data_IF_163906675387
#
_entry.id   IF_163906675387
#
_cell.length_a   1.000
_cell.length_b   1.000
_cell.length_c   1.000
_cell.angle_alpha   90.00
_cell.angle_beta   90.00
_cell.angle_gamma   90.00
#
_symmetry.space_group_name_H-M   'P 1'
#
loop_
_entity.id
_entity.type
_entity.pdbx_description
1 polymer ?
#
# COMPACT_ATOMS: atom_id res chain seq x y z
N UNK A 1 20.01 14.07 54.13
CA UNK A 1 20.29 15.42 53.81
C UNK A 1 20.05 16.19 52.78
N UNK A 2 19.30 17.31 53.40
CA UNK A 2 19.44 18.84 53.16
C UNK A 2 20.25 18.69 52.07
N UNK A 3 20.09 20.20 51.02
CA UNK A 3 19.02 21.61 51.21
C UNK A 3 18.51 21.23 50.10
N UNK A 4 17.49 22.76 49.97
CA UNK A 4 16.93 24.11 50.88
C UNK A 4 16.50 24.92 49.68
N UNK A 5 15.77 25.27 48.66
CA UNK A 5 14.72 26.53 49.77
C UNK A 5 14.67 27.53 48.98
N UNK A 6 14.60 28.84 48.60
CA UNK A 6 13.79 30.25 48.43
C UNK A 6 13.12 30.43 47.38
N UNK A 7 11.81 31.22 47.28
CA UNK A 7 10.91 31.68 47.64
C UNK A 7 11.08 33.69 47.47
N UNK A 8 10.96 33.66 46.85
CA UNK A 8 10.60 35.41 46.57
C UNK A 8 9.05 35.80 46.41
N UNK A 9 8.27 36.44 47.22
CA UNK A 9 6.72 37.13 47.26
C UNK A 9 7.18 38.20 47.82
N UNK A 10 6.51 38.99 46.65
CA UNK A 10 6.32 40.57 46.66
C UNK A 10 4.69 40.99 46.67
N UNK A 11 3.66 41.22 48.07
CA UNK A 11 2.60 41.74 48.13
C UNK A 11 3.00 43.54 48.81
N UNK A 12 2.58 44.27 47.80
CA UNK A 12 1.97 45.51 48.66
C UNK A 12 0.42 46.51 48.50
N UNK A 13 0.12 46.66 49.43
CA UNK A 13 -1.21 47.43 48.84
C UNK A 13 -1.12 49.10 49.12
N UNK A 14 -2.04 49.85 48.35
CA UNK A 14 -2.58 51.22 48.53
C UNK A 14 -4.18 51.10 48.14
N UNK A 15 -4.84 51.02 48.58
CA UNK A 15 -5.45 52.08 49.38
C UNK A 15 -5.74 53.77 48.91
N UNK A 16 -6.84 53.74 49.15
CA UNK A 16 -7.26 55.61 49.12
C UNK A 16 -8.15 55.63 47.54
N UNK A 17 -8.94 55.92 47.15
CA UNK A 17 -10.15 56.74 47.88
C UNK A 17 -10.22 58.03 47.27
N UNK A 18 -11.76 58.08 46.94
CA UNK A 18 -12.33 59.77 46.00
C UNK A 18 -12.66 59.48 44.54
N UNK A 19 -13.17 59.89 43.92
CA UNK A 19 -14.40 60.91 44.71
C UNK A 19 -16.13 60.45 44.06
N UNK A 20 -16.38 61.22 44.90
CA UNK A 20 -18.26 60.49 44.11
C UNK A 20 -18.75 62.09 43.97
N UNK A 21 -19.66 62.27 42.93
CA UNK A 21 -20.10 63.33 42.10
C UNK A 21 -20.47 62.74 41.01
N UNK A 22 -22.16 62.70 41.14
CA UNK A 22 -23.15 64.31 40.79
C UNK A 22 -23.98 64.45 39.42
N UNK A 23 -24.62 64.85 39.28
CA UNK A 23 -25.31 64.86 37.81
C UNK A 23 -24.92 63.81 36.74
N UNK A 24 -26.09 63.49 36.02
CA UNK A 24 -27.41 64.18 35.35
C UNK A 24 -27.92 63.29 33.93
N UNK A 25 -29.36 63.14 34.07
CA UNK A 25 -29.87 62.90 33.33
C UNK A 25 -30.41 62.23 32.06
N UNK A 26 -31.30 61.85 31.69
CA UNK A 26 -31.81 60.64 30.84
C UNK A 26 -30.71 60.42 29.20
N UNK A 27 -30.33 59.08 28.58
CA UNK A 27 -31.20 58.80 27.92
C UNK A 27 -30.45 57.27 28.07
N UNK A 28 -31.66 55.81 27.49
CA UNK A 28 -31.35 54.70 27.25
C UNK A 28 -30.91 54.33 25.82
N UNK A 29 -29.62 54.14 25.34
CA UNK A 29 -29.45 54.10 24.60
C UNK A 29 -28.74 52.49 24.53
N UNK A 30 -30.02 51.74 24.20
CA UNK A 30 -29.63 50.09 23.81
C UNK A 30 -28.18 49.81 23.29
N UNK A 31 -27.50 49.08 23.73
CA UNK A 31 -25.71 48.72 23.20
C UNK A 31 -26.96 47.38 22.44
N UNK A 32 -26.60 47.96 20.85
CA UNK A 32 -26.69 46.56 19.99
C UNK A 32 -25.39 46.46 19.95
N UNK A 33 -25.19 45.14 20.74
CA UNK A 33 -24.43 43.91 20.81
C UNK A 33 -23.94 43.85 19.54
N UNK A 34 -22.96 43.40 18.42
CA UNK A 34 -23.03 43.20 17.23
C UNK A 34 -22.25 41.49 17.75
N UNK A 35 -22.98 40.44 16.89
CA UNK A 35 -22.43 39.23 17.04
C UNK A 35 -20.97 38.75 16.85
N UNK A 36 -20.36 38.46 17.59
CA UNK A 36 -19.13 37.42 17.56
C UNK A 36 -19.74 36.72 15.79
N UNK A 37 -18.54 36.77 14.53
CA UNK A 37 -18.90 35.95 14.09
C UNK A 37 -18.58 34.62 14.01
N UNK A 38 -19.79 33.53 14.07
CA UNK A 38 -19.88 32.23 14.52
C UNK A 38 -19.36 31.43 13.00
N UNK A 39 -18.35 30.88 13.64
CA UNK A 39 -17.79 30.11 12.49
C UNK A 39 -18.56 29.56 11.56
N UNK A 40 -18.68 29.85 10.28
CA UNK A 40 -19.15 29.53 9.54
C UNK A 40 -18.44 27.99 9.22
N UNK A 41 -19.38 26.87 8.87
CA UNK A 41 -19.02 25.59 8.70
C UNK A 41 -18.18 25.64 7.17
N UNK A 42 -17.07 24.75 7.32
CA UNK A 42 -16.44 25.15 6.04
C UNK A 42 -17.19 25.15 4.20
N UNK A 43 -16.34 26.06 3.81
CA UNK A 43 -16.85 25.44 2.42
C UNK A 43 -17.25 24.40 2.16
N UNK A 44 -17.84 23.31 0.92
CA UNK A 44 -17.87 21.83 1.13
C UNK A 44 -16.73 21.71 -0.03
N UNK A 45 -15.87 20.88 0.92
CA UNK A 45 -14.77 20.41 0.55
C UNK A 45 -14.80 19.61 -1.18
N UNK A 46 -14.13 20.80 -1.45
CA UNK A 46 -13.57 20.28 -3.25
C UNK A 46 -13.74 18.87 -3.49
N UNK A 47 -15.04 18.51 -4.44
CA UNK A 47 -15.36 17.27 -4.19
C UNK A 47 -14.59 16.09 -4.71
N UNK A 48 -14.45 15.16 -3.37
CA UNK A 48 -13.44 14.35 -3.05
C UNK A 48 -13.06 13.30 -4.64
N UNK A 49 -11.65 13.68 -4.86
CA UNK A 49 -11.39 13.76 -6.46
C UNK A 49 -11.74 12.04 -6.69
N UNK A 50 -12.00 11.19 -7.31
CA UNK A 50 -12.32 10.09 -7.21
C UNK A 50 -11.46 8.99 -8.43
N UNK A 51 -11.07 8.50 -7.86
CA UNK A 51 -9.71 7.18 -8.84
C UNK A 51 -9.99 7.47 -10.29
N UNK A 52 -9.45 7.49 -11.11
CA UNK A 52 -9.82 7.59 -12.51
C UNK A 52 -10.81 5.91 -12.58
N UNK A 53 -11.58 5.90 -13.23
CA UNK A 53 -12.14 4.52 -13.46
C UNK A 53 -13.20 4.39 -12.36
N UNK A 54 -13.51 5.30 -11.39
CA UNK A 54 -14.38 5.21 -10.07
C UNK A 54 -15.26 6.72 -10.39
N UNK A 55 -17.13 6.02 -10.31
CA UNK A 55 -18.05 7.09 -10.43
C UNK A 55 -19.00 6.62 -9.23
N UNK A 56 -19.65 7.39 -8.84
CA UNK A 56 -19.94 6.85 -7.34
C UNK A 56 -19.66 6.00 -6.74
N UNK A 57 -20.61 5.41 -6.05
CA UNK A 57 -19.85 3.71 -5.44
C UNK A 57 -19.41 2.70 -6.27
N UNK A 58 -19.29 3.09 -7.81
CA UNK A 58 -18.87 2.02 -8.47
C UNK A 58 -17.83 1.99 -9.64
N UNK A 59 -17.14 1.30 -9.57
CA UNK A 59 -15.97 0.95 -10.57
C UNK A 59 -16.58 1.20 -12.11
N UNK A 60 -16.82 2.15 -12.64
CA UNK A 60 -17.32 2.24 -13.97
C UNK A 60 -16.04 2.10 -15.50
N UNK A 61 -15.50 1.63 -14.59
CA UNK A 61 -13.68 1.72 -16.22
C UNK A 61 -12.51 1.12 -15.45
N UNK A 62 -12.22 -0.26 -15.02
CA UNK A 62 -11.42 -1.01 -14.36
C UNK A 62 -10.54 -0.71 -15.09
N UNK A 63 -10.11 -0.56 -16.30
CA UNK A 63 -9.17 -0.43 -17.11
C UNK A 63 -8.54 1.03 -16.87
N UNK A 64 -9.40 2.05 -16.91
CA UNK A 64 -8.88 3.58 -16.18
C UNK A 64 -8.38 3.23 -15.60
N UNK A 65 -8.47 2.66 -14.34
CA UNK A 65 -8.17 2.90 -12.76
C UNK A 65 -6.62 1.91 -13.04
N UNK A 66 -6.46 0.99 -13.80
CA UNK A 66 -5.38 0.16 -13.93
C UNK A 66 -4.37 0.83 -14.77
N UNK A 67 -4.83 1.59 -15.52
CA UNK A 67 -3.83 2.22 -16.25
C UNK A 67 -3.20 3.50 -15.35
N UNK A 68 -4.04 3.88 -14.28
CA UNK A 68 -3.53 5.29 -13.19
C UNK A 68 -2.56 4.30 -12.35
N UNK A 69 -3.10 3.08 -12.16
CA UNK A 69 -2.61 2.68 -11.23
C UNK A 69 -0.83 2.35 -11.86
N UNK A 70 -0.74 1.91 -12.98
CA UNK A 70 0.34 1.50 -13.82
C UNK A 70 0.86 2.73 -14.01
N UNK A 71 0.41 4.05 -14.23
CA UNK A 71 1.16 5.22 -14.27
C UNK A 71 2.10 6.21 -13.30
N UNK A 72 1.47 5.80 -11.95
CA UNK A 72 1.80 6.40 -10.60
C UNK A 72 2.75 5.12 -10.50
N UNK A 73 3.07 4.11 -10.30
CA UNK A 73 3.44 3.41 -9.79
C UNK A 73 5.29 3.16 -11.06
N UNK A 74 4.91 3.36 -12.46
CA UNK A 74 6.15 3.52 -12.97
C UNK A 74 7.07 4.40 -13.16
N UNK A 75 6.67 5.65 -12.23
CA UNK A 75 7.51 6.75 -12.02
C UNK A 75 8.05 6.87 -10.88
N UNK A 76 7.41 6.15 -9.87
CA UNK A 76 7.66 6.11 -8.28
C UNK A 76 8.43 4.71 -7.93
N UNK A 77 9.41 5.60 -6.63
CA UNK A 77 10.06 3.66 -6.70
C UNK A 77 9.00 3.28 -5.25
N UNK A 78 9.19 1.80 -5.31
CA UNK A 78 8.04 1.49 -4.12
C UNK A 78 8.33 0.16 -4.23
N UNK A 79 8.13 -1.09 -2.52
CA UNK A 79 8.12 -2.19 -2.28
C UNK A 79 6.46 -2.89 -2.54
N UNK A 80 6.89 -4.16 -3.04
CA UNK A 80 5.64 -4.59 -2.89
C UNK A 80 5.61 -6.26 -2.62
N UNK A 81 4.30 -6.26 -2.38
CA UNK A 81 4.37 -7.90 -1.41
C UNK A 81 2.98 -8.26 -1.89
N UNK A 82 3.24 -9.54 -2.94
CA UNK A 82 2.34 -10.28 -2.79
C UNK A 82 2.09 -12.10 -2.20
N UNK A 83 0.91 -12.01 -1.99
CA UNK A 83 0.89 -13.60 -1.33
C UNK A 83 0.00 -14.19 -1.97
N UNK A 84 0.08 -15.88 -2.54
CA UNK A 84 -1.26 -16.70 -2.69
C UNK A 84 -1.30 -17.95 -2.00
N UNK A 85 -2.18 -17.91 -0.93
CA UNK A 85 -2.13 -19.15 -0.21
C UNK A 85 -3.07 -20.47 -0.91
N UNK A 86 -3.00 -21.58 -0.94
CA UNK A 86 -4.11 -22.37 -1.57
C UNK A 86 -4.01 -23.36 -0.34
N UNK A 87 -5.44 -23.51 0.48
CA UNK A 87 -5.53 -24.40 1.44
C UNK A 87 -6.43 -25.51 1.10
N UNK A 88 -6.35 -27.05 1.23
CA UNK A 88 -7.23 -27.88 1.22
C UNK A 88 -7.23 -28.78 2.76
N UNK A 89 -8.67 -28.01 2.81
CA UNK A 89 -9.24 -27.84 4.40
C UNK A 89 -8.52 -27.22 4.90
N UNK A 90 -7.87 -27.75 6.15
CA UNK A 90 -6.88 -27.18 7.46
C UNK A 90 -5.23 -27.30 6.52
N UNK A 91 -5.21 -27.80 5.04
CA UNK A 91 -3.98 -27.85 5.38
C UNK A 91 -3.02 -27.30 4.38
N UNK A 92 -2.16 -26.86 4.07
CA UNK A 92 -1.74 -26.40 3.26
C UNK A 92 -1.27 -26.70 2.07
N UNK A 93 -1.94 -26.33 0.83
CA UNK A 93 -2.00 -27.13 -0.01
C UNK A 93 -0.42 -26.33 -0.87
N UNK A 94 -0.32 -25.30 -1.24
CA UNK A 94 0.47 -24.42 -1.50
C UNK A 94 0.19 -22.64 -1.20
N UNK A 95 1.68 -22.43 -1.15
CA UNK A 95 1.54 -20.60 -0.81
C UNK A 95 2.93 -20.50 -1.72
N UNK A 96 2.36 -19.04 -2.46
CA UNK A 96 3.28 -18.22 -3.53
C UNK A 96 3.47 -16.68 -2.85
N UNK A 97 4.67 -16.69 -2.06
CA UNK A 97 5.06 -15.11 -2.10
C UNK A 97 5.95 -14.96 -2.93
N UNK A 98 5.61 -13.30 -3.60
CA UNK A 98 6.58 -12.70 -4.42
C UNK A 98 6.82 -10.81 -3.47
N UNK A 99 8.35 -10.71 -3.34
CA UNK A 99 8.52 -9.86 -2.83
C UNK A 99 9.19 -8.69 -3.80
N UNK A 100 9.37 -7.54 -4.06
CA UNK A 100 10.43 -6.68 -4.81
C UNK A 100 10.52 -5.23 -3.95
N UNK A 101 11.59 -4.75 -4.74
CA UNK A 101 11.85 -3.31 -4.12
C UNK A 101 12.22 -2.58 -5.35
N UNK A 102 11.73 -1.60 -6.06
CA UNK A 102 11.90 -1.18 -7.09
C UNK A 102 11.72 0.05 -6.84
N UNK A 103 13.03 1.01 -7.74
CA UNK A 103 13.50 2.21 -7.81
C UNK A 103 12.53 2.87 -9.24
N UNK A 104 12.11 4.14 -9.03
CA UNK A 104 11.57 5.14 -9.73
C UNK A 104 12.11 4.71 -11.55
N UNK A 105 11.22 4.58 -12.28
CA UNK A 105 11.46 4.66 -13.87
C UNK A 105 12.05 2.69 -13.89
N UNK A 106 12.13 1.60 -12.46
CA UNK A 106 13.08 0.68 -12.90
C UNK A 106 14.75 0.93 -13.09
N UNK A 107 15.08 1.65 -12.81
CA UNK A 107 16.69 2.11 -12.81
C UNK A 107 17.39 0.93 -12.14
N UNK A 108 16.59 0.05 -11.11
CA UNK A 108 17.26 -0.99 -10.16
C UNK A 108 16.15 -1.93 -9.25
N UNK A 109 16.05 -3.40 -9.39
CA UNK A 109 15.02 -3.84 -8.66
C UNK A 109 16.35 -4.86 -7.64
N UNK A 110 15.16 -5.19 -6.53
CA UNK A 110 15.49 -6.59 -5.92
C UNK A 110 13.91 -7.27 -6.05
N UNK A 111 14.04 -8.55 -6.62
CA UNK A 111 12.84 -9.40 -6.69
C UNK A 111 13.20 -10.80 -6.22
N UNK A 112 12.49 -11.27 -5.18
CA UNK A 112 11.99 -12.75 -4.71
C UNK A 112 10.83 -13.52 -4.54
N UNK A 113 10.46 -14.38 -5.42
CA UNK A 113 9.33 -15.10 -5.56
C UNK A 113 9.69 -16.74 -5.09
N UNK A 114 9.24 -17.31 -3.74
CA UNK A 114 9.34 -18.21 -2.75
C UNK A 114 7.56 -19.09 -3.57
N UNK A 115 7.83 -20.43 -3.61
CA UNK A 115 6.71 -21.75 -3.87
C UNK A 115 7.02 -22.32 -2.80
N UNK A 116 6.10 -22.80 -1.90
CA UNK A 116 6.43 -23.72 -1.24
C UNK A 116 5.07 -24.82 -0.42
N UNK A 117 4.86 -26.22 -0.19
CA UNK A 117 3.65 -26.75 -0.17
C UNK A 117 3.91 -28.23 -0.37
N UNK A 118 2.22 -28.90 0.01
CA UNK A 118 2.46 -29.98 -0.30
C UNK A 118 2.12 -30.21 -1.56
N UNK A 119 1.51 -29.53 -2.77
CA UNK A 119 1.08 -29.45 -3.65
C UNK A 119 1.81 -29.10 -4.69
N UNK A 120 3.00 -28.49 -4.02
CA UNK A 120 4.03 -27.54 -4.97
C UNK A 120 5.44 -28.09 -4.93
N UNK A 121 6.10 -28.29 -5.50
CA UNK A 121 7.99 -28.19 -5.88
C UNK A 121 8.69 -27.03 -5.46
N UNK A 122 9.16 -26.97 -4.01
CA UNK A 122 9.70 -26.16 -3.69
C UNK A 122 10.83 -25.15 -4.28
N UNK A 123 10.40 -23.99 -4.83
CA UNK A 123 11.15 -23.11 -5.48
C UNK A 123 11.42 -21.75 -4.95
N UNK A 124 12.86 -20.92 -5.07
CA UNK A 124 12.85 -19.70 -5.11
C UNK A 124 13.38 -19.29 -6.56
N UNK A 125 13.06 -17.79 -6.16
CA UNK A 125 13.42 -17.39 -7.63
C UNK A 125 14.26 -16.08 -6.74
N UNK A 126 15.20 -15.68 -6.92
CA UNK A 126 15.78 -14.33 -6.49
C UNK A 126 16.58 -13.45 -7.94
N UNK A 127 15.97 -12.40 -8.61
CA UNK A 127 16.60 -11.46 -9.58
C UNK A 127 17.06 -10.11 -8.98
N UNK A 128 17.79 -9.90 -9.55
CA UNK A 128 18.42 -8.29 -9.28
C UNK A 128 18.30 -7.20 -10.95
N UNK A 129 17.94 -6.36 -11.19
CA UNK A 129 18.58 -5.43 -12.15
C UNK A 129 19.42 -4.03 -11.62
N UNK A 130 20.75 -4.09 -12.04
CA UNK A 130 21.27 -3.35 -11.24
C UNK A 130 22.71 -2.77 -13.28
N UNK A 131 22.74 -1.72 -12.51
CA UNK A 131 23.72 -1.24 -13.81
C UNK A 131 23.75 -1.80 -15.80
N UNK A 132 22.43 -1.83 -16.02
CA UNK A 132 21.80 -2.51 -16.61
C UNK A 132 22.21 -3.72 -17.27
N UNK A 133 21.91 -4.34 -16.14
CA UNK A 133 22.17 -6.14 -16.76
C UNK A 133 21.22 -6.63 -15.62
N UNK A 134 20.46 -7.87 -16.02
CA UNK A 134 19.70 -8.54 -15.15
C UNK A 134 20.14 -9.84 -14.34
N UNK A 135 20.24 -10.24 -13.89
CA UNK A 135 20.61 -11.39 -12.87
C UNK A 135 19.46 -12.48 -12.63
N UNK A 136 19.09 -13.64 -12.67
CA UNK A 136 18.89 -14.37 -12.18
C UNK A 136 18.68 -15.95 -11.31
N UNK A 137 19.02 -16.08 -9.86
CA UNK A 137 19.26 -16.82 -9.21
C UNK A 137 17.65 -17.68 -8.85
N UNK A 138 17.81 -18.86 -9.50
CA UNK A 138 16.67 -19.87 -9.34
C UNK A 138 16.98 -21.08 -8.32
N UNK A 139 16.28 -20.95 -7.14
CA UNK A 139 16.74 -22.70 -6.21
C UNK A 139 15.40 -23.58 -6.91
N UNK A 140 15.74 -25.42 -7.13
CA UNK A 140 14.43 -25.87 -7.29
C UNK A 140 14.92 -27.04 -6.33
N UNK A 141 14.31 -27.51 -5.44
CA UNK A 141 14.75 -28.68 -4.35
C UNK A 141 16.13 -28.84 -3.49
N UNK A 142 17.07 -27.40 -3.74
CA UNK A 142 17.89 -26.52 -3.21
C UNK A 142 19.00 -27.02 -4.09
N UNK A 143 18.83 -27.54 -4.88
CA UNK A 143 19.80 -27.25 -6.72
C UNK A 143 19.59 -25.54 -6.71
N UNK A 144 20.33 -25.03 -7.28
CA UNK A 144 20.46 -23.64 -7.62
C UNK A 144 20.91 -23.65 -8.82
N UNK A 145 20.87 -22.87 -9.92
CA UNK A 145 21.27 -21.80 -10.92
C UNK A 145 21.24 -20.43 -10.87
N UNK A 146 22.43 -19.91 -11.87
CA UNK A 146 22.37 -18.76 -11.92
C UNK A 146 22.36 -18.24 -13.47
N UNK A 147 21.62 -17.22 -13.80
CA UNK A 147 21.63 -17.38 -15.68
C UNK A 147 21.45 -15.59 -16.13
N UNK A 148 22.04 -15.04 -16.75
CA UNK A 148 21.80 -13.02 -17.12
C UNK A 148 20.46 -13.43 -17.70
N UNK A 149 19.48 -12.96 -17.40
CA UNK A 149 17.94 -12.78 -18.13
C UNK A 149 18.41 -11.79 -19.22
N UNK A 150 19.07 -10.60 -19.10
CA UNK A 150 18.97 -9.35 -19.77
C UNK A 150 20.45 -8.71 -19.65
N UNK A 151 21.02 -7.92 -20.67
CA UNK A 151 22.30 -7.34 -20.38
C UNK A 151 21.71 -6.54 -21.64
N UNK A 152 21.65 -4.99 -21.31
CA UNK A 152 21.76 -4.07 -21.89
C UNK A 152 22.72 -3.83 -23.47
N UNK A 153 23.66 -3.96 -23.04
CA UNK A 153 24.79 -4.22 -24.08
C UNK A 153 25.15 -5.60 -24.73
N UNK A 154 24.10 -6.23 -24.78
CA UNK A 154 23.72 -7.73 -25.07
C UNK A 154 24.58 -9.10 -24.65
N UNK A 155 25.63 -8.91 -24.25
CA UNK A 155 26.55 -9.45 -23.54
C UNK A 155 25.84 -10.54 -22.45
N UNK A 156 26.35 -11.88 -23.40
CA UNK A 156 25.53 -13.27 -22.49
C UNK A 156 24.34 -13.22 -21.97
N UNK A 157 23.53 -11.99 -22.07
CA UNK A 157 21.48 -12.21 -22.45
C UNK A 157 21.01 -11.17 -23.09
N UNK A 158 19.68 -11.54 -23.75
CA UNK A 158 19.22 -10.56 -24.50
C UNK A 158 19.24 -9.20 -24.13
N UNK A 159 19.13 -8.28 -25.16
CA UNK A 159 18.58 -7.03 -24.73
C UNK A 159 17.80 -6.40 -24.42
N UNK A 160 16.61 -6.01 -22.84
CA UNK A 160 14.96 -6.30 -22.74
C UNK A 160 15.27 -4.93 -21.80
N UNK A 161 14.59 -4.10 -21.96
CA UNK A 161 13.82 -3.34 -20.56
C UNK A 161 13.77 -3.60 -19.32
N UNK A 162 14.35 -2.80 -18.46
CA UNK A 162 14.25 -3.68 -17.18
C UNK A 162 12.79 -3.88 -16.89
N UNK A 163 11.72 -3.65 -16.75
CA UNK A 163 10.49 -4.39 -16.25
C UNK A 163 10.06 -5.35 -17.48
N UNK A 164 10.63 -5.40 -18.21
CA UNK A 164 10.60 -7.31 -19.48
C UNK A 164 11.57 -8.41 -18.60
N UNK A 165 12.65 -7.70 -17.92
CA UNK A 165 13.67 -8.59 -17.42
C UNK A 165 12.84 -9.28 -16.24
N UNK A 166 11.78 -8.71 -15.19
CA UNK A 166 11.40 -9.26 -14.54
C UNK A 166 10.51 -10.47 -14.81
N UNK A 167 11.04 -11.63 -13.92
CA UNK A 167 10.27 -12.87 -13.82
C UNK A 167 8.33 -12.70 -13.24
N UNK A 168 7.85 -11.81 -13.22
CA UNK A 168 6.62 -11.05 -12.97
C UNK A 168 6.18 -9.44 -13.38
N UNK A 169 4.88 -9.42 -13.52
CA UNK A 169 4.34 -8.21 -13.95
C UNK A 169 4.27 -7.40 -12.43
N UNK A 170 5.58 -6.30 -12.16
CA UNK A 170 5.34 -5.59 -10.95
C UNK A 170 4.58 -4.88 -10.54
N UNK A 171 3.41 -4.35 -11.04
CA UNK A 171 1.91 -3.70 -10.98
C UNK A 171 1.00 -4.51 -10.58
N UNK A 172 0.74 -6.18 -10.80
CA UNK A 172 -0.28 -6.77 -10.76
C UNK A 172 -1.09 -6.27 -11.92
N UNK A 173 -1.12 -5.24 -12.69
CA UNK A 173 -2.13 -4.85 -13.47
C UNK A 173 -3.37 -5.26 -13.62
N UNK A 174 -2.60 -6.11 -14.69
CA UNK A 174 -3.90 -7.15 -15.54
C UNK A 174 -4.20 -8.46 -14.44
N UNK A 175 -4.17 -8.94 -13.39
CA UNK A 175 -5.08 -9.14 -11.82
C UNK A 175 -6.18 -7.93 -11.79
N UNK A 176 -5.57 -6.56 -11.48
CA UNK A 176 -6.25 -5.85 -10.73
C UNK A 176 -7.18 -5.84 -11.56
N UNK A 177 -6.96 -5.22 -12.87
CA UNK A 177 -8.00 -4.84 -13.93
C UNK A 177 -9.33 -6.14 -13.93
N UNK A 178 -8.98 -7.31 -13.90
CA UNK A 178 -9.74 -8.29 -14.23
C UNK A 178 -10.78 -8.54 -12.89
N UNK A 179 -9.68 -8.36 -11.63
CA UNK A 179 -10.68 -8.49 -10.47
C UNK A 179 -11.68 -7.37 -10.40
N UNK A 180 -11.34 -6.17 -10.80
CA UNK A 180 -11.98 -4.77 -10.37
C UNK A 180 -13.02 -4.83 -11.72
N UNK A 181 -13.12 -5.83 -12.80
CA UNK A 181 -14.27 -5.63 -14.14
C UNK A 181 -15.48 -6.76 -13.92
N UNK A 182 -14.86 -7.95 -13.11
CA UNK A 182 -15.51 -9.01 -12.61
C UNK A 182 -16.30 -9.32 -11.41
N UNK A 183 -15.50 -8.66 -10.17
CA UNK A 183 -16.25 -9.07 -8.74
C UNK A 183 -17.18 -7.73 -8.74
N UNK A 184 -18.43 -8.58 -8.48
CA UNK A 184 -19.76 -7.53 -8.19
C UNK A 184 -19.39 -6.79 -6.59
N UNK A 185 -19.08 -5.39 -7.47
CA UNK A 185 -18.70 -4.41 -6.14
C UNK A 185 -19.87 -3.89 -5.16
N UNK A 186 -19.71 -3.83 -4.13
CA UNK A 186 -21.15 -3.77 -3.32
C UNK A 186 -21.19 -2.60 -2.91
N UNK A 187 -19.31 -1.69 -2.04
CA UNK A 187 -19.32 -0.56 -1.66
C UNK A 187 -17.77 -0.23 -2.17
N UNK A 188 -17.89 1.15 -1.90
CA UNK A 188 -16.57 2.21 -2.07
C UNK A 188 -17.18 3.42 -1.25
N UNK A 189 -16.46 3.59 -0.37
CA UNK A 189 -15.80 4.43 0.87
C UNK A 189 -15.05 4.83 1.33
N UNK A 190 -14.78 6.28 1.91
CA UNK A 190 -13.38 6.84 2.31
C UNK A 190 -13.11 5.79 3.63
N UNK A 191 -11.32 5.46 2.95
CA UNK A 191 -10.99 4.71 4.34
C UNK A 191 -10.97 5.48 5.47
N UNK A 192 -10.92 4.59 6.70
CA UNK A 192 -11.63 5.07 8.23
C UNK A 192 -9.93 5.72 8.77
N UNK A 193 -10.03 6.40 9.62
CA UNK A 193 -8.63 7.41 10.08
C UNK A 193 -7.42 6.85 10.68
N UNK A 194 -8.03 5.31 10.51
CA UNK A 194 -6.60 4.09 10.70
C UNK A 194 -5.97 3.87 9.16
N UNK A 195 -6.94 4.05 8.29
CA UNK A 195 -6.18 3.63 6.87
C UNK A 195 -5.38 5.28 6.65
N UNK A 196 -5.99 6.24 7.15
CA UNK A 196 -5.19 7.21 6.65
C UNK A 196 -4.17 7.71 7.77
N UNK A 197 -3.80 7.56 8.55
CA UNK A 197 -2.74 7.56 9.59
C UNK A 197 -1.67 6.07 9.31
N UNK A 198 -1.91 5.17 8.88
CA UNK A 198 -1.61 4.09 8.38
C UNK A 198 -0.45 4.36 6.68
N UNK A 199 -1.29 4.87 5.60
CA UNK A 199 -0.91 5.44 4.52
C UNK A 199 -0.69 6.97 4.76
N UNK A 200 -0.73 7.72 5.46
CA UNK A 200 -0.55 9.01 5.67
C UNK A 200 -1.54 9.98 4.46
N UNK A 201 -2.21 9.18 3.68
CA UNK A 201 -2.77 9.84 2.71
C UNK A 201 -4.15 9.47 2.79
N UNK A 202 -5.17 10.21 1.92
CA UNK A 202 -6.70 9.83 1.57
C UNK A 202 -6.41 8.92 0.79
N UNK A 203 -7.65 7.84 1.54
CA UNK A 203 -8.16 6.45 0.67
C UNK A 203 -9.45 5.69 0.59
N UNK A 204 -9.52 5.54 -0.41
CA UNK A 204 -11.29 4.92 -0.79
C UNK A 204 -10.89 3.37 -0.45
N UNK A 205 -11.81 2.53 0.54
CA UNK A 205 -12.13 1.23 0.38
C UNK A 205 -12.82 0.30 -0.56
N UNK A 206 -12.74 0.18 -1.42
CA UNK A 206 -13.49 -0.81 -1.95
C UNK A 206 -14.06 -2.15 -1.55
N UNK A 207 -15.25 -2.53 -1.29
CA UNK A 207 -15.56 -3.95 -1.18
C UNK A 207 -16.21 -4.91 -2.51
N UNK A 208 -16.01 -5.65 -2.50
CA UNK A 208 -17.47 -6.57 -3.83
C UNK A 208 -17.45 -8.10 -3.01
N UNK A 209 -18.34 -9.01 -3.59
CA UNK A 209 -18.94 -9.96 -3.17
C UNK A 209 -19.36 -10.98 -3.94
N UNK A 210 -18.76 -12.00 -4.44
CA UNK A 210 -19.50 -12.91 -6.17
C UNK A 210 -18.85 -12.20 -7.35
N UNK A 211 -18.73 -12.99 -8.36
CA UNK A 211 -18.30 -12.06 -9.73
C UNK A 211 -19.70 -12.51 -10.74
N UNK A 212 -19.66 -11.27 -11.80
CA UNK A 212 -20.21 -11.49 -13.22
C UNK A 212 -19.84 -12.61 -13.84
N UNK A 213 -18.39 -13.33 -13.82
CA UNK A 213 -17.42 -14.03 -14.40
C UNK A 213 -16.64 -14.68 -13.25
N UNK A 214 -17.61 -15.79 -12.49
CA UNK A 214 -16.11 -16.09 -11.57
C UNK A 214 -15.42 -17.17 -12.19
N UNK A 215 -15.02 -17.88 -13.49
CA UNK A 215 -13.98 -18.12 -14.09
C UNK A 215 -12.99 -17.29 -13.89
N UNK A 216 -13.33 -16.01 -14.27
CA UNK A 216 -11.34 -15.41 -14.62
C UNK A 216 -11.66 -14.78 -13.18
N UNK A 217 -11.85 -15.26 -12.11
CA UNK A 217 -10.94 -15.10 -10.64
C UNK A 217 -10.51 -15.96 -10.35
N UNK A 218 -10.36 -16.87 -10.52
CA UNK A 218 -8.96 -17.70 -10.77
C UNK A 218 -7.76 -17.75 -11.75
N UNK A 219 -6.70 -17.92 -11.28
CA UNK A 219 -5.52 -17.77 -11.86
C UNK A 219 -5.03 -18.92 -13.22
N UNK A 220 -5.56 -19.75 -13.05
CA UNK A 220 -5.76 -21.46 -14.18
C UNK A 220 -7.52 -21.57 -14.07
N UNK A 221 -7.31 -22.13 -15.27
CA UNK A 221 -8.59 -23.26 -15.47
C UNK A 221 -8.76 -24.18 -14.00
N UNK A 222 -10.29 -23.93 -13.84
CA UNK A 222 -10.97 -24.80 -12.93
C UNK A 222 -13.03 -25.25 -13.51
N UNK A 223 -12.44 -26.28 -12.36
CA UNK A 223 -14.36 -26.52 -13.25
C UNK A 223 -15.29 -25.47 -12.63
N UNK A 224 -15.35 -24.48 -11.23
CA UNK A 224 -16.03 -23.74 -10.68
C UNK A 224 -15.21 -22.90 -9.68
N UNK A 225 -15.60 -21.93 -9.78
CA UNK A 225 -15.48 -20.94 -8.61
C UNK A 225 -16.26 -20.49 -7.51
N UNK A 226 -16.45 -20.25 -6.36
CA UNK A 226 -17.40 -20.22 -5.23
C UNK A 226 -16.92 -19.01 -4.49
N UNK A 227 -17.92 -19.01 -3.48
CA UNK A 227 -17.08 -17.63 -2.00
C UNK A 227 -16.43 -16.67 -2.49
N UNK A 228 -16.54 -15.85 -3.73
CA UNK A 228 -15.63 -14.79 -3.64
C UNK A 228 -15.91 -13.69 -3.40
N UNK A 229 -14.63 -13.18 -2.32
CA UNK A 229 -14.86 -11.71 -1.81
C UNK A 229 -13.52 -10.98 -1.68
N UNK A 230 -13.79 -9.61 -2.10
CA UNK A 230 -12.62 -8.55 -2.33
C UNK A 230 -12.84 -7.51 -1.64
N UNK A 231 -11.62 -7.07 -0.86
CA UNK A 231 -11.26 -6.13 -0.50
C UNK A 231 -10.23 -4.91 -0.60
N UNK A 232 -10.45 -3.90 -1.24
CA UNK A 232 -9.28 -3.31 -1.86
C UNK A 232 -8.83 -1.40 -1.21
N UNK A 233 -8.12 -1.16 -1.36
CA UNK A 233 -7.37 0.13 -0.72
C UNK A 233 -6.81 1.07 -1.60
N UNK A 234 -7.66 2.03 -1.84
CA UNK A 234 -7.05 2.84 -3.17
C UNK A 234 -7.22 4.32 -3.20
N UNK A 235 -6.09 5.31 -4.04
CA UNK A 235 -6.04 6.41 -3.87
C UNK A 235 -6.41 7.43 -5.08
N UNK A 236 -7.36 8.79 -4.45
CA UNK A 236 -7.27 9.30 -5.46
C UNK A 236 -6.60 9.22 -7.05
N UNK A 237 -5.72 9.41 -6.42
CA UNK A 237 -5.26 9.26 -8.09
C UNK A 237 -4.98 7.85 -8.69
N UNK A 238 -5.67 6.81 -8.26
CA UNK A 238 -5.76 5.26 -8.83
C UNK A 238 -5.05 4.92 -8.45
N UNK A 239 -3.99 4.58 -7.30
CA UNK A 239 -2.79 3.77 -7.04
C UNK A 239 -3.81 2.76 -5.99
N UNK A 240 -4.18 1.15 -6.51
CA UNK A 240 -4.44 0.30 -5.54
C UNK A 240 -3.00 0.34 -4.76
N UNK A 241 -3.24 0.50 -3.21
CA UNK A 241 -2.31 0.41 -2.36
C UNK A 241 -2.23 -0.76 -1.81
N UNK A 242 -3.32 -1.57 -1.72
CA UNK A 242 -3.73 -3.09 -0.94
C UNK A 242 -4.93 -3.95 -2.03
N UNK A 243 -4.54 -4.99 -2.18
CA UNK A 243 -5.86 -5.61 -1.59
C UNK A 243 -6.18 -7.02 -1.18
N UNK A 244 -7.25 -7.44 -0.79
CA UNK A 244 -6.95 -8.86 -0.45
C UNK A 244 -8.50 -9.31 -1.42
N UNK A 245 -7.99 -10.65 -1.74
CA UNK A 245 -9.14 -11.74 -2.41
C UNK A 245 -9.23 -12.88 -1.58
N UNK A 246 -10.53 -13.10 -1.37
CA UNK A 246 -10.67 -14.84 -1.00
C UNK A 246 -11.79 -15.42 -2.00
N UNK A 247 -11.87 -16.91 -2.31
CA UNK A 247 -12.45 -17.34 -3.17
C UNK A 247 -11.93 -18.71 -3.04
N UNK A 248 -13.44 -20.03 -2.96
CA UNK A 248 -13.33 -21.35 -3.03
C UNK A 248 -13.04 -21.68 -4.51
N UNK A 249 -11.85 -22.61 -4.88
CA UNK A 249 -11.96 -23.41 -6.03
C UNK A 249 -12.70 -24.90 -6.42
N UNK A 250 -13.02 -25.19 -6.93
CA UNK A 250 -13.55 -27.07 -7.14
C UNK A 250 -12.50 -27.47 -8.80
N UNK A 251 -11.77 -28.25 -8.35
CA UNK A 251 -11.31 -29.13 -9.75
C UNK A 251 -11.57 -30.04 -9.90
N UNK A 252 -12.13 -30.93 -10.00
CA UNK A 252 -12.76 -32.60 -10.16
C UNK A 252 -13.06 -32.79 -8.82
N UNK A 253 -12.78 -33.52 -7.77
CA UNK A 253 -13.15 -34.02 -6.32
C UNK A 253 -12.57 -33.24 -5.27
N UNK A 254 -11.70 -32.21 -6.07
CA UNK A 254 -10.75 -30.95 -4.95
C UNK A 254 -11.35 -30.12 -4.92
N UNK A 255 -11.30 -29.48 -3.36
CA UNK A 255 -12.04 -28.16 -3.28
C UNK A 255 -11.30 -27.76 -1.91
N UNK A 256 -10.52 -26.45 -2.61
CA UNK A 256 -9.13 -25.45 -2.00
C UNK A 256 -10.00 -23.77 -1.93
N UNK A 257 -9.85 -23.61 -0.99
CA UNK A 257 -9.78 -21.98 -0.30
C UNK A 257 -8.48 -21.51 -0.98
N UNK A 258 -8.71 -20.61 -1.59
CA UNK A 258 -7.86 -19.78 -2.07
C UNK A 258 -7.93 -18.29 -0.96
N UNK A 259 -7.11 -17.68 -0.82
CA UNK A 259 -6.54 -16.26 -0.52
C UNK A 259 -5.01 -15.61 -1.03
N UNK A 260 -5.71 -14.31 -1.83
CA UNK A 260 -4.80 -13.57 -2.29
C UNK A 260 -4.78 -12.26 -1.69
N UNK A 261 -3.16 -11.91 -1.36
CA UNK A 261 -3.19 -10.16 -0.95
C UNK A 261 -1.84 -9.92 -1.53
N UNK A 262 -2.28 -8.39 -1.72
CA UNK A 262 -1.28 -7.40 -2.36
C UNK A 262 -0.56 -6.28 -1.65
N UNK A 263 0.07 -5.73 -1.13
CA UNK A 263 0.46 -4.48 -0.49
C UNK A 263 1.91 -3.70 -1.37
N UNK A 264 1.64 -2.66 -1.55
CA UNK A 264 2.32 -1.70 -2.01
C UNK A 264 2.63 -0.60 -0.83
N UNK A 265 4.15 -1.02 -0.05
CA UNK A 265 4.99 0.26 0.85
C UNK A 265 5.81 1.28 0.23
N UNK A 266 5.90 2.05 1.18
CA UNK A 266 7.25 2.79 0.66
C UNK A 266 7.44 3.46 -0.91
N UNK A 267 5.84 3.97 -1.25
CA UNK A 267 5.73 4.71 -2.67
C UNK A 267 6.71 6.14 -1.81
N UNK A 268 7.64 6.65 -3.08
CA UNK A 268 8.45 7.51 -3.49
C UNK A 268 9.46 7.44 -2.03
N UNK A 269 9.44 6.50 -1.20
CA UNK A 269 11.02 6.40 -0.13
C UNK A 269 11.53 4.94 -0.25
N UNK A 270 11.14 4.35 -1.16
CA UNK A 270 12.00 2.77 -1.33
C UNK A 270 13.51 2.95 -1.94
N UNK A 271 14.34 2.89 -1.68
CA UNK A 271 15.50 2.34 -1.75
C UNK A 271 16.18 0.96 -2.08
N UNK A 272 16.75 0.63 -3.12
CA UNK A 272 16.41 -1.15 -3.66
C UNK A 272 18.23 -1.31 -2.92
N UNK A 273 18.25 -1.91 -1.81
CA UNK A 273 19.55 -2.53 -1.31
C UNK A 273 19.58 -3.74 -1.92
N UNK A 274 21.41 -4.31 -2.28
CA UNK A 274 21.30 -5.72 -2.72
C UNK A 274 21.83 -6.62 -1.90
N UNK A 275 22.37 -7.96 -1.70
CA UNK A 275 22.43 -9.04 -1.20
C UNK A 275 24.13 -8.68 -0.53
N UNK A 276 25.10 -7.91 -1.55
CA UNK A 276 26.35 -7.91 -1.39
C UNK A 276 26.59 -6.88 -0.45
N UNK A 277 25.96 -5.71 -0.40
CA UNK A 277 26.02 -4.64 0.24
C UNK A 277 25.54 -4.78 1.60
N UNK A 278 24.37 -5.71 1.61
CA UNK A 278 23.65 -6.45 3.17
C UNK A 278 25.36 -6.94 3.79
N UNK A 279 25.37 -7.93 2.79
CA UNK A 279 27.09 -8.88 3.92
C UNK A 279 28.13 -7.67 4.34
N UNK A 280 28.51 -6.83 3.70
CA UNK A 280 29.23 -5.73 3.95
C UNK A 280 29.15 -5.02 5.19
N UNK A 281 27.72 -4.18 5.73
CA UNK A 281 27.39 -3.60 6.33
C UNK A 281 27.28 -4.63 7.78
N UNK A 282 26.58 -5.93 7.44
CA UNK A 282 27.14 -6.67 8.61
C UNK A 282 27.86 -7.08 9.35
N UNK A 283 29.23 -7.45 8.16
CA UNK A 283 29.98 -7.49 8.52
C UNK A 283 30.54 -6.30 9.32
N UNK A 284 30.86 -4.65 8.44
CA UNK A 284 31.18 -3.84 9.39
C UNK A 284 30.98 -3.50 11.08
N UNK A 285 29.30 -3.53 11.22
CA UNK A 285 28.52 -3.88 12.20
C UNK A 285 29.08 -4.69 13.32
N UNK A 286 29.21 -5.61 12.58
CA UNK A 286 30.07 -6.82 13.77
C UNK A 286 31.47 -6.87 14.07
N UNK A 287 32.27 -5.96 13.01
CA UNK A 287 33.66 -5.73 13.77
C UNK A 287 33.71 -4.33 14.59
N UNK A 288 32.61 -3.70 15.06
CA UNK A 288 32.32 -2.49 15.23
C UNK A 288 31.84 -2.25 16.73
N UNK A 289 31.46 -3.46 17.65
CA UNK A 289 30.96 -3.79 18.99
C UNK A 289 32.35 -4.19 19.60
N UNK A 290 32.92 -3.52 20.67
CA UNK A 290 34.09 -3.34 21.64
C UNK A 290 33.09 -4.80 22.46
N UNK A 291 33.56 -5.75 23.09
CA UNK A 291 33.85 -6.73 24.02
C UNK A 291 33.62 -6.01 25.41
#
# INVERSE_FOLDING_TARGET
MRRGVAIAVVCLCLLSAGCTGLFGDETAATETVTPAPVPTADAPTSPAQRAPGVVGDRVVNATALGRAHVSQLSTTSYQVHHTRTVMNGSGLHSRVRTRASISAGYQSYTATRTASGHGVTPREIHSTWRDGRALRRTTVNGSTSTEVVADSRGIGGPPRPPRAALFFEPTFNDRLITLLSVVNITSIRPGDEVIKQLYGVSLYRIKGTGAADDSAVATRSVDRVSNVSLSATVTPHGVVRSYALQYTVINGSETHRVTEILRYSDLGTTDVVFEDQQRTERHRTRTARPD
#
